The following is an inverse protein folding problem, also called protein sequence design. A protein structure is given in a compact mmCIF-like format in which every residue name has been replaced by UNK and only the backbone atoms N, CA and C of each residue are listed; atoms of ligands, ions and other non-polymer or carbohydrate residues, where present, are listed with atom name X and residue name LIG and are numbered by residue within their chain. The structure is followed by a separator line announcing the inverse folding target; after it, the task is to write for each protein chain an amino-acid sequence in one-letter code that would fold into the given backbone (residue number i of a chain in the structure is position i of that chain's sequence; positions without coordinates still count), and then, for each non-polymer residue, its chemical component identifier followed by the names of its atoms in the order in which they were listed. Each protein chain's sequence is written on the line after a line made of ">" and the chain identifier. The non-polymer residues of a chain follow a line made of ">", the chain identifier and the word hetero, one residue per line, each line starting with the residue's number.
data_IF_095271624696
#
_entry.id   IF_095271624696
#
_cell.length_a   1.000
_cell.length_b   1.000
_cell.length_c   1.000
_cell.angle_alpha   90.00
_cell.angle_beta   90.00
_cell.angle_gamma   90.00
#
_symmetry.space_group_name_H-M   'P 1'
#
loop_
_entity.id
_entity.type
_entity.pdbx_description
1 polymer ?
#
# COMPACT_ATOMS: atom_id res chain seq x y z
N UNK A 1 10.20 -22.51 23.72
CA UNK A 1 9.53 -22.38 22.65
C UNK A 1 9.80 -20.83 22.23
N UNK A 2 10.74 -20.63 21.20
CA UNK A 2 10.87 -19.24 21.00
C UNK A 2 9.43 -18.41 21.05
N UNK A 3 8.93 -17.60 21.85
CA UNK A 3 7.39 -16.74 21.38
C UNK A 3 8.39 -15.54 20.88
N UNK A 4 7.82 -15.48 19.92
CA UNK A 4 8.22 -14.33 19.25
C UNK A 4 7.01 -13.18 19.51
N UNK A 5 7.52 -12.01 19.42
CA UNK A 5 5.78 -11.09 18.94
C UNK A 5 6.62 -10.05 18.59
N UNK A 6 5.72 -9.14 17.60
CA UNK A 6 5.89 -8.25 16.19
C UNK A 6 5.19 -6.65 16.93
N UNK A 7 5.23 -5.75 16.72
CA UNK A 7 4.88 -4.48 16.64
C UNK A 7 5.34 -3.14 15.61
N UNK A 8 3.75 -3.26 15.24
CA UNK A 8 4.67 -1.91 14.32
C UNK A 8 4.62 -0.62 14.53
N UNK A 9 5.68 -0.01 14.53
CA UNK A 9 6.15 1.08 15.17
C UNK A 9 5.97 2.46 14.45
N UNK A 10 6.16 2.28 13.16
CA UNK A 10 5.69 3.44 12.46
C UNK A 10 5.54 3.05 10.98
N UNK A 11 5.41 3.52 10.11
CA UNK A 11 4.97 3.65 8.56
C UNK A 11 5.36 4.87 7.72
N UNK A 12 6.32 5.10 6.88
CA UNK A 12 6.70 6.16 6.84
C UNK A 12 7.17 6.44 5.23
N UNK A 13 7.38 7.30 4.57
CA UNK A 13 7.79 7.19 3.17
C UNK A 13 9.64 6.63 3.03
N UNK A 14 10.12 6.13 2.54
CA UNK A 14 11.45 5.88 2.13
C UNK A 14 12.04 6.81 1.83
N UNK A 15 13.14 7.50 2.28
CA UNK A 15 13.67 8.56 1.55
C UNK A 15 14.64 8.73 0.35
N UNK A 16 14.77 9.49 -0.32
CA UNK A 16 15.78 9.01 -1.43
C UNK A 16 15.26 7.92 -2.30
N UNK A 17 13.99 7.23 -2.21
CA UNK A 17 13.51 6.46 -3.39
C UNK A 17 13.39 6.70 -4.35
N UNK A 18 14.18 5.91 -5.63
CA UNK A 18 13.74 6.12 -7.29
C UNK A 18 12.19 6.41 -7.43
N UNK A 19 11.01 5.05 -6.51
CA UNK A 19 9.49 4.63 -6.66
C UNK A 19 8.97 4.73 -5.29
N UNK A 20 8.07 4.74 -5.40
CA UNK A 20 7.37 5.17 -4.36
C UNK A 20 7.41 3.63 -3.42
N UNK A 21 7.95 3.68 -2.39
CA UNK A 21 8.28 2.86 -1.28
C UNK A 21 7.97 3.29 0.08
N UNK A 22 6.90 2.67 0.98
CA UNK A 22 6.86 2.94 2.53
C UNK A 22 7.54 1.99 3.10
N UNK A 23 8.59 2.38 4.46
CA UNK A 23 9.10 1.55 5.66
C UNK A 23 7.90 1.69 6.72
N UNK A 24 8.27 0.33 7.08
CA UNK A 24 7.40 -0.31 8.48
C UNK A 24 8.28 -0.45 9.44
N UNK A 25 8.12 0.11 10.40
CA UNK A 25 9.46 -0.22 11.32
C UNK A 25 8.55 -1.19 12.15
N UNK A 26 9.13 -2.39 12.30
CA UNK A 26 8.59 -3.29 13.61
C UNK A 26 9.31 -3.92 14.33
N UNK A 27 9.19 -3.66 15.98
CA UNK A 27 9.53 -3.92 16.81
C UNK A 27 10.05 -5.59 16.92
N UNK A 28 10.72 -6.16 17.16
CA UNK A 28 10.69 -7.52 17.21
C UNK A 28 11.19 -8.07 18.57
N UNK A 29 10.35 -8.89 19.25
CA UNK A 29 10.74 -9.15 20.53
C UNK A 29 10.56 -10.89 20.75
N UNK A 30 11.54 -11.23 21.41
CA UNK A 30 11.67 -12.76 21.73
C UNK A 30 12.31 -13.17 23.07
N UNK A 31 11.05 -14.46 23.26
CA UNK A 31 11.77 -14.74 24.77
C UNK A 31 13.12 -15.89 25.27
N UNK A 32 13.85 -15.88 23.98
CA UNK A 32 15.21 -16.37 23.75
C UNK A 32 15.60 -16.01 22.81
N UNK A 33 17.26 -15.67 23.15
CA UNK A 33 18.42 -15.63 21.76
C UNK A 33 17.84 -16.08 20.57
N UNK A 34 17.91 -15.53 19.76
CA UNK A 34 17.65 -15.71 17.94
C UNK A 34 18.44 -15.45 17.31
N UNK A 35 18.99 -16.16 16.30
CA UNK A 35 20.11 -15.92 15.18
C UNK A 35 19.62 -15.49 14.34
N UNK A 36 18.50 -15.58 13.41
CA UNK A 36 18.16 -14.28 12.67
C UNK A 36 16.23 -14.86 12.58
N UNK A 37 15.80 -14.48 11.88
CA UNK A 37 14.13 -14.38 11.60
C UNK A 37 14.20 -14.38 9.98
N UNK A 38 13.64 -15.03 8.93
CA UNK A 38 12.87 -14.81 7.97
C UNK A 38 12.11 -14.36 7.94
N UNK A 39 11.52 -13.34 8.02
CA UNK A 39 9.92 -12.79 8.09
C UNK A 39 9.25 -12.27 7.02
N UNK A 40 8.66 -13.03 6.72
CA UNK A 40 6.97 -12.28 5.59
C UNK A 40 6.20 -11.85 6.37
N UNK A 41 5.78 -10.46 5.77
CA UNK A 41 4.46 -9.87 6.84
C UNK A 41 3.53 -9.44 5.24
N UNK A 42 2.06 -9.64 5.11
CA UNK A 42 1.25 -9.84 4.54
C UNK A 42 0.51 -8.78 5.40
N UNK A 43 0.63 -7.30 4.16
CA UNK A 43 -0.45 -6.01 5.10
C UNK A 43 -1.49 -5.94 4.50
N UNK A 44 -2.91 -6.24 5.09
CA UNK A 44 -4.07 -5.93 4.60
C UNK A 44 -4.68 -4.13 5.56
N UNK A 45 -5.75 -4.18 4.10
CA UNK A 45 -6.65 -2.70 4.54
C UNK A 45 -7.90 -3.67 4.97
N UNK A 46 -8.59 -3.26 5.78
CA UNK A 46 -9.37 -3.25 6.82
C UNK A 46 -10.13 -2.17 6.47
N UNK A 47 -10.52 -1.70 5.22
CA UNK A 47 -12.19 -0.66 5.09
C UNK A 47 -12.79 -0.40 6.04
N UNK A 48 -13.27 -1.67 6.32
CA UNK A 48 -15.04 -1.38 6.76
C UNK A 48 -14.51 -0.85 8.62
N UNK A 49 -13.38 -1.13 9.23
CA UNK A 49 -12.35 -0.26 10.32
C UNK A 49 -12.80 0.90 10.74
N UNK A 50 -13.01 2.02 9.50
CA UNK A 50 -13.37 3.06 9.62
C UNK A 50 -14.47 3.96 8.90
N UNK A 51 -14.75 5.07 9.80
CA UNK A 51 -15.54 6.02 8.71
C UNK A 51 -15.44 6.58 7.63
N UNK A 52 -16.29 7.22 6.68
CA UNK A 52 -15.63 7.88 5.18
C UNK A 52 -16.84 9.10 5.15
N UNK A 53 -16.28 9.76 4.89
CA UNK A 53 -17.45 11.02 4.66
C UNK A 53 -18.18 11.33 2.98
N UNK A 54 -19.23 11.87 2.70
CA UNK A 54 -19.33 11.88 1.71
C UNK A 54 -19.23 11.60 -0.06
N UNK A 55 -18.00 12.69 0.10
CA UNK A 55 -16.90 13.05 -0.61
C UNK A 55 -16.06 11.94 -0.80
N UNK A 56 -14.70 11.15 0.19
CA UNK A 56 -14.97 10.01 0.12
C UNK A 56 -15.31 9.20 -0.32
N UNK A 57 -17.06 8.63 0.15
CA UNK A 57 -17.95 7.69 -0.43
C UNK A 57 -17.99 7.59 -1.99
N UNK A 58 -17.75 9.00 -2.36
CA UNK A 58 -18.25 9.11 -4.15
C UNK A 58 -17.00 8.56 -4.62
N UNK A 59 -15.30 8.74 -4.43
CA UNK A 59 -14.56 7.70 -4.52
C UNK A 59 -14.45 6.67 -4.76
N UNK A 60 -14.98 5.88 -3.82
CA UNK A 60 -15.16 4.24 -3.81
C UNK A 60 -16.35 3.40 -4.00
N UNK A 61 -16.72 4.60 -5.30
CA UNK A 61 -18.58 3.52 -5.84
C UNK A 61 -17.45 2.56 -6.52
N UNK A 62 -16.47 2.54 -7.53
CA UNK A 62 -16.17 1.48 -8.14
C UNK A 62 -15.57 0.27 -7.52
N UNK A 63 -15.12 0.88 -5.85
CA UNK A 63 -15.11 -0.55 -5.00
C UNK A 63 -15.99 -1.35 -4.20
N UNK A 64 -16.71 -0.83 -3.78
CA UNK A 64 -17.82 -1.38 -2.86
C UNK A 64 -19.41 -0.61 -3.25
N UNK A 65 -19.29 -0.16 -4.89
CA UNK A 65 -20.54 0.57 -4.73
C UNK A 65 -21.14 1.45 -3.96
N UNK A 66 -22.43 1.74 -3.99
CA UNK A 66 -23.04 2.41 -3.34
C UNK A 66 -22.81 1.98 -1.79
N UNK A 67 -23.53 3.27 -0.48
CA UNK A 67 -23.21 3.09 0.79
C UNK A 67 -23.80 1.92 1.25
N UNK A 68 -25.11 1.99 0.47
CA UNK A 68 -26.63 0.77 0.82
C UNK A 68 -25.92 -0.86 0.55
N UNK A 69 -24.57 -1.08 0.00
CA UNK A 69 -24.27 -2.40 0.00
C UNK A 69 -22.73 -2.52 0.46
N UNK A 70 -21.91 -1.53 1.18
CA UNK A 70 -20.86 -1.76 2.05
C UNK A 70 -20.59 -2.31 3.06
N UNK A 71 -22.26 -2.94 3.41
CA UNK A 71 -22.02 -4.36 4.23
C UNK A 71 -21.80 -5.61 4.05
N UNK A 72 -21.84 -6.10 2.78
CA UNK A 72 -21.77 -6.54 2.11
C UNK A 72 -20.43 -6.96 0.65
N UNK A 73 -20.03 -5.58 0.43
CA UNK A 73 -18.40 -5.25 -0.10
C UNK A 73 -17.68 -4.93 0.21
N UNK A 74 -17.87 -4.22 1.79
CA UNK A 74 -16.08 -4.02 2.11
C UNK A 74 -15.69 -4.64 2.87
N UNK A 75 -15.41 -5.88 2.38
CA UNK A 75 -14.48 -6.87 2.29
C UNK A 75 -12.28 -5.92 2.93
N UNK A 76 -11.97 -7.00 3.82
CA UNK A 76 -10.51 -6.15 4.24
C UNK A 76 -9.93 -7.19 2.86
N UNK A 77 -8.77 -6.47 2.09
CA UNK A 77 -8.20 -7.09 0.94
C UNK A 77 -6.23 -7.23 1.24
N UNK A 78 -5.91 -7.70 0.62
CA UNK A 78 -4.59 -7.85 0.90
C UNK A 78 -4.13 -6.59 0.08
N UNK A 79 -3.20 -5.94 0.35
CA UNK A 79 -2.66 -4.39 -0.21
C UNK A 79 -1.41 -5.33 -0.77
N UNK A 80 -0.03 -5.79 0.14
CA UNK A 80 1.31 -6.39 -0.13
C UNK A 80 1.29 -7.40 0.22
N UNK A 81 2.44 -7.87 -0.08
CA UNK A 81 3.48 -8.97 0.99
C UNK A 81 4.71 -8.10 1.15
N UNK A 82 5.41 -7.81 2.28
CA UNK A 82 6.98 -7.85 2.69
C UNK A 82 7.50 -8.72 3.34
N UNK A 83 8.82 -8.67 3.19
CA UNK A 83 9.40 -9.75 3.71
C UNK A 83 11.30 -9.26 3.86
N UNK A 84 11.81 -9.17 5.21
CA UNK A 84 13.52 -9.00 5.42
C UNK A 84 14.04 -9.88 6.46
N UNK A 85 14.83 -9.73 6.38
CA UNK A 85 15.79 -11.17 7.30
C UNK A 85 16.25 -10.29 8.77
N UNK A 86 15.54 -10.33 9.52
CA UNK A 86 16.03 -10.04 10.73
C UNK A 86 17.60 -10.56 11.93
N UNK A 87 18.20 -9.73 11.39
CA UNK A 87 19.51 -10.35 12.02
C UNK A 87 19.69 -10.87 13.89
N UNK A 88 20.28 -11.81 14.25
CA UNK A 88 20.25 -12.54 15.87
C UNK A 88 20.14 -11.15 16.74
N UNK A 89 19.41 -11.62 17.63
CA UNK A 89 19.01 -10.55 18.90
C UNK A 89 18.63 -11.26 20.11
N UNK A 90 19.39 -10.67 21.29
CA UNK A 90 18.85 -11.57 22.78
C UNK A 90 17.48 -10.96 23.11
N UNK A 91 16.87 -10.20 22.89
CA UNK A 91 15.75 -9.90 23.45
C UNK A 91 14.54 -9.08 22.50
N UNK A 92 15.32 -8.34 21.78
CA UNK A 92 14.35 -7.19 21.55
C UNK A 92 14.96 -6.53 20.20
N UNK A 93 14.63 -6.30 19.14
CA UNK A 93 15.47 -5.71 17.80
C UNK A 93 14.30 -5.05 17.15
N UNK A 94 14.61 -3.92 16.09
CA UNK A 94 14.14 -3.34 15.05
C UNK A 94 14.48 -3.92 14.13
N UNK A 95 13.24 -4.02 13.22
CA UNK A 95 13.29 -4.53 11.72
C UNK A 95 12.45 -3.59 10.58
N UNK A 96 12.83 -3.15 9.37
CA UNK A 96 12.49 -2.55 8.74
C UNK A 96 12.05 -3.52 7.31
N UNK A 97 11.09 -3.46 7.60
CA UNK A 97 10.16 -4.34 6.26
C UNK A 97 9.60 -2.88 4.74
N UNK A 98 10.21 -3.08 3.95
CA UNK A 98 10.17 -1.89 2.70
C UNK A 98 8.25 -2.57 2.18
N UNK A 99 7.75 -1.80 1.94
CA UNK A 99 6.44 -1.61 1.36
C UNK A 99 6.39 -1.20 -0.02
N UNK A 100 6.54 -1.46 -1.35
CA UNK A 100 6.70 -1.32 -2.69
C UNK A 100 5.17 -0.76 -2.73
N UNK A 101 5.21 0.53 -3.12
CA UNK A 101 3.84 1.00 -3.49
C UNK A 101 3.36 1.33 -4.92
N UNK A 102 2.57 1.52 -5.13
CA UNK A 102 2.16 1.27 -7.21
C UNK A 102 1.14 2.97 -7.06
N UNK A 103 1.39 4.14 -7.59
CA UNK A 103 0.22 4.84 -8.16
C UNK A 103 -0.88 4.45 -9.09
N UNK A 104 -0.25 3.20 -9.71
CA UNK A 104 -1.58 2.24 -10.59
C UNK A 104 -3.19 2.75 -10.43
N UNK A 105 -4.09 3.64 -10.78
CA UNK A 105 -5.49 3.97 -10.59
C UNK A 105 -6.13 2.56 -10.74
N UNK A 106 -5.70 1.51 -11.70
CA UNK A 106 -6.36 0.15 -11.48
C UNK A 106 -6.39 -0.69 -10.72
N UNK A 107 -5.27 -0.84 -9.86
CA UNK A 107 -5.03 -0.71 -8.83
C UNK A 107 -6.08 -0.94 -7.54
N UNK A 108 -6.61 -2.09 -6.75
CA UNK A 108 -7.94 -1.73 -6.13
C UNK A 108 -7.27 -0.73 -4.71
N UNK A 109 -6.10 -1.33 -4.52
CA UNK A 109 -5.90 -0.43 -2.99
C UNK A 109 -5.38 1.16 -3.22
N UNK A 110 -4.89 1.40 -4.33
CA UNK A 110 -4.41 2.58 -5.04
C UNK A 110 -5.79 3.50 -5.01
N UNK A 111 -6.39 2.78 -5.68
CA UNK A 111 -8.19 3.81 -6.01
C UNK A 111 -8.87 3.73 -4.68
N UNK A 112 -8.61 2.90 -3.35
CA UNK A 112 -8.76 3.44 -2.08
C UNK A 112 -8.48 3.95 -1.35
N UNK A 113 -6.68 3.89 -1.80
CA UNK A 113 -6.06 5.23 -1.37
C UNK A 113 -6.32 6.59 -1.67
N UNK A 114 -6.41 6.94 -2.67
CA UNK A 114 -6.46 8.12 -3.78
C UNK A 114 -7.83 8.63 -3.22
N UNK A 115 -8.93 8.20 -2.92
CA UNK A 115 -10.14 8.23 -2.38
C UNK A 115 -10.10 9.16 -0.89
N UNK A 116 -9.54 8.80 -0.22
CA UNK A 116 -9.35 9.10 1.17
C UNK A 116 -8.81 10.49 1.07
N UNK A 117 -9.46 11.50 1.93
CA UNK A 117 -8.90 12.54 2.49
C UNK A 117 -8.33 13.30 3.44
N UNK A 118 -8.75 12.42 4.74
CA UNK A 118 -8.29 12.50 5.62
C UNK A 118 -8.09 11.50 6.43
N UNK A 119 -8.13 11.29 8.20
CA UNK A 119 -8.19 10.41 8.83
C UNK A 119 -6.68 9.31 8.97
N UNK A 120 -6.72 7.96 8.73
CA UNK A 120 -6.32 6.82 8.96
C UNK A 120 -6.82 5.57 7.46
N UNK A 121 -5.92 4.73 7.62
CA UNK A 121 -6.13 4.02 7.28
C UNK A 121 -5.72 2.48 7.75
N UNK A 122 -6.88 1.76 8.15
CA UNK A 122 -6.72 0.89 9.09
C UNK A 122 -5.75 -0.54 7.95
N UNK A 123 -4.94 -0.73 8.84
CA UNK A 123 -4.06 -2.00 8.36
C UNK A 123 -3.96 -2.83 9.51
N UNK A 124 -3.41 -4.46 8.89
CA UNK A 124 -3.39 -5.34 9.94
C UNK A 124 -2.22 -5.89 9.21
N UNK A 125 -1.23 -6.25 9.81
CA UNK A 125 0.21 -6.78 9.72
C UNK A 125 0.09 -8.79 9.85
N UNK A 126 0.15 -9.29 8.81
CA UNK A 126 -0.22 -10.69 9.35
C UNK A 126 1.49 -11.00 9.07
N UNK A 127 2.16 -11.64 10.40
CA UNK A 127 3.84 -12.24 10.50
C UNK A 127 3.70 -13.46 10.28
N UNK A 128 4.38 -14.40 9.70
CA UNK A 128 4.88 -15.21 9.32
C UNK A 128 6.46 -15.73 8.87
N UNK A 129 7.01 -16.31 8.93
CA UNK A 129 8.47 -17.18 8.31
C UNK A 129 9.04 -18.28 9.89
N UNK A 130 10.11 -17.54 9.33
CA UNK A 130 10.93 -18.97 10.42
C UNK A 130 11.44 -18.11 11.29
N UNK A 131 11.93 -18.86 12.45
CA UNK A 131 12.88 -18.23 13.44
C UNK A 131 14.29 -19.46 13.39
N UNK A 132 15.41 -18.65 13.35
CA UNK A 132 16.34 -19.35 13.52
C UNK A 132 16.76 -19.32 14.91
N UNK A 133 17.20 -20.88 15.80
CA UNK A 133 17.74 -20.07 17.16
C UNK A 133 18.78 -21.03 17.48
N UNK A 134 19.22 -21.62 18.77
CA UNK A 134 20.25 -22.50 19.15
C UNK A 134 19.89 -23.52 19.29
N UNK A 135 19.89 -24.29 18.57
CA UNK A 135 19.24 -26.17 19.30
C UNK A 135 20.32 -26.74 20.04
N UNK A 136 20.34 -27.97 20.54
CA UNK A 136 20.84 -28.54 21.45
C UNK A 136 22.09 -29.32 21.09
N UNK A 137 22.09 -28.82 19.53
CA UNK A 137 23.11 -29.40 18.91
C UNK A 137 23.63 -28.72 17.69
N UNK A 138 23.52 -27.81 17.30
CA UNK A 138 23.24 -26.73 16.43
C UNK A 138 22.04 -25.71 15.80
N UNK A 139 21.61 -25.67 14.97
CA UNK A 139 20.31 -24.93 14.83
C UNK A 139 18.61 -25.31 15.06
N UNK A 140 18.08 -24.58 16.27
CA UNK A 140 17.03 -25.00 15.98
C UNK A 140 15.98 -24.28 15.26
N UNK A 141 14.85 -24.69 14.53
CA UNK A 141 14.71 -24.24 13.24
C UNK A 141 12.68 -24.30 13.81
N UNK A 142 11.98 -22.95 14.04
CA UNK A 142 10.52 -22.68 14.58
C UNK A 142 9.92 -22.06 13.30
N UNK A 143 8.78 -22.44 13.37
CA UNK A 143 7.59 -21.13 11.97
C UNK A 143 6.84 -20.09 13.55
N UNK A 144 6.89 -19.01 13.22
CA UNK A 144 6.42 -17.90 13.20
C UNK A 144 5.04 -18.40 13.72
N UNK A 145 4.44 -18.34 14.85
CA UNK A 145 3.05 -18.78 15.12
C UNK A 145 2.03 -18.10 14.17
N UNK A 146 0.30 -18.62 13.73
CA UNK A 146 -0.48 -17.88 12.68
C UNK A 146 -0.85 -16.67 13.21
N UNK A 147 -1.15 -16.63 13.96
CA UNK A 147 -1.54 -15.76 15.80
C UNK A 147 -0.54 -14.24 15.43
N UNK A 148 0.37 -14.28 15.16
CA UNK A 148 1.24 -12.85 14.91
C UNK A 148 0.65 -12.31 14.13
N UNK A 149 0.15 -11.00 14.65
CA UNK A 149 -0.53 -9.90 13.87
C UNK A 149 -0.41 -8.51 14.75
N UNK A 150 -0.45 -7.32 13.84
CA UNK A 150 -0.83 -6.07 14.42
C UNK A 150 -1.15 -5.46 14.27
N UNK A 151 -1.79 -4.02 14.77
CA UNK A 151 -2.99 -3.18 13.68
C UNK A 151 -2.27 -2.11 13.41
N UNK A 152 -2.20 -1.32 12.74
CA UNK A 152 -1.46 -0.52 12.99
C UNK A 152 -2.71 0.66 11.69
N UNK A 153 -2.79 2.11 12.51
CA UNK A 153 -3.81 3.24 11.53
C UNK A 153 -2.34 3.93 10.99
N UNK A 154 -2.43 3.54 9.92
CA UNK A 154 -1.51 4.81 9.00
C UNK A 154 -2.11 5.84 8.38
N UNK A 155 -1.64 7.19 8.84
CA UNK A 155 -1.91 8.38 8.35
C UNK A 155 -2.57 8.79 6.90
N UNK A 156 -3.58 8.88 6.39
CA UNK A 156 -3.83 9.51 5.23
C UNK A 156 -2.58 10.44 4.27
N UNK A 157 -1.99 11.11 5.45
CA UNK A 157 -1.36 12.23 5.10
C UNK A 157 0.28 11.82 4.67
N UNK A 158 0.62 10.04 5.40
CA UNK A 158 1.63 9.70 4.97
C UNK A 158 1.34 9.31 3.56
N UNK A 159 0.22 8.55 2.52
CA UNK A 159 0.28 8.10 1.85
C UNK A 159 0.39 9.19 0.69
N UNK A 160 -0.33 10.68 0.72
CA UNK A 160 -0.70 12.10 0.25
C UNK A 160 0.54 12.21 -0.15
N UNK A 161 1.45 12.31 1.32
CA UNK A 161 2.84 12.66 0.77
C UNK A 161 4.14 11.85 -0.26
N UNK A 162 3.67 10.54 0.22
CA UNK A 162 4.52 9.56 -0.51
C UNK A 162 4.10 10.00 -2.31
N UNK A 163 2.98 9.99 -2.38
CA UNK A 163 2.30 10.55 -3.51
C UNK A 163 3.03 11.62 -4.34
N UNK A 164 2.55 12.76 -3.79
CA UNK A 164 3.29 13.77 -3.92
C UNK A 164 4.62 14.33 -4.51
N UNK A 165 5.37 13.11 -3.00
CA UNK A 165 6.92 13.33 -3.95
C UNK A 165 7.30 12.54 -4.99
N UNK A 166 6.47 11.86 -5.53
CA UNK A 166 6.66 10.66 -6.86
C UNK A 166 5.98 11.30 -7.97
N UNK A 167 4.52 11.58 -7.41
CA UNK A 167 4.11 12.02 -8.63
C UNK A 167 3.71 13.71 -8.94
N UNK A 168 4.26 14.32 -8.63
CA UNK A 168 3.80 16.28 -8.58
C UNK A 168 3.13 16.69 -9.36
N UNK A 169 1.74 17.20 -9.17
CA UNK A 169 1.18 17.53 -9.96
C UNK A 169 0.64 16.79 -11.01
N UNK A 170 1.01 15.29 -11.11
CA UNK A 170 0.66 14.31 -11.82
C UNK A 170 0.10 13.31 -11.81
N UNK A 171 -0.36 12.72 -12.78
CA UNK A 171 -1.00 11.06 -12.31
C UNK A 171 -0.61 10.62 -13.55
N UNK A 172 -1.01 9.04 -13.12
CA UNK A 172 -0.87 7.60 -14.07
C UNK A 172 -2.35 7.36 -14.54
N UNK A 173 -2.58 7.48 -15.54
CA UNK A 173 -3.67 6.84 -16.66
C UNK A 173 -3.06 5.74 -17.42
N UNK A 174 -3.74 4.60 -16.88
CA UNK A 174 -3.90 3.26 -17.95
C UNK A 174 -4.64 3.22 -18.87
N UNK A 175 -4.30 3.18 -20.62
CA UNK A 175 -4.52 3.26 -21.24
C UNK A 175 -4.29 2.03 -22.22
N UNK A 176 -5.92 1.63 -23.18
CA UNK A 176 -5.33 0.67 -23.96
C UNK A 176 -4.03 1.21 -25.22
N UNK A 177 -3.46 0.40 -26.01
CA UNK A 177 -3.18 0.46 -26.68
C UNK A 177 -3.23 1.18 -28.10
N UNK A 178 -4.38 0.45 -28.53
CA UNK A 178 -4.66 1.26 -29.86
C UNK A 178 -5.36 2.87 -29.63
N UNK A 179 -6.15 3.11 -27.67
CA UNK A 179 -6.30 4.51 -27.42
C UNK A 179 -5.15 5.25 -27.53
N UNK A 180 -3.97 5.09 -26.92
CA UNK A 180 -2.64 5.56 -27.03
C UNK A 180 -2.17 5.77 -28.63
N UNK A 181 -2.53 5.34 -28.95
CA UNK A 181 -2.25 5.56 -30.60
C UNK A 181 -3.32 6.20 -31.47
N UNK A 182 -4.05 6.28 -31.12
CA UNK A 182 -5.06 7.30 -31.69
C UNK A 182 -4.69 8.68 -30.72
N UNK A 183 -4.35 8.74 -29.46
CA UNK A 183 -4.54 9.76 -28.79
C UNK A 183 -3.12 10.66 -29.19
N UNK A 184 -1.76 9.66 -29.34
CA UNK A 184 -0.73 10.43 -30.20
C UNK A 184 -1.16 10.98 -31.46
N UNK A 185 -1.59 10.10 -32.82
CA UNK A 185 -2.21 10.50 -33.80
C UNK A 185 -2.95 11.94 -33.80
N UNK A 186 -4.04 11.95 -32.66
CA UNK A 186 -4.38 13.57 -32.44
C UNK A 186 -3.35 14.80 -31.97
N UNK A 187 -3.24 14.24 -31.11
CA UNK A 187 -1.83 15.26 -30.56
C UNK A 187 -0.64 15.67 -31.62
N UNK A 188 -0.64 14.76 -32.72
CA UNK A 188 0.52 15.22 -33.90
C UNK A 188 0.00 15.69 -34.55
N UNK A 189 -1.70 15.57 -34.73
CA UNK A 189 -2.38 16.35 -35.87
C UNK A 189 -2.52 17.33 -35.92
N UNK A 190 -2.55 18.05 -34.61
CA UNK A 190 -3.42 19.50 -34.20
C UNK A 190 -2.00 19.97 -33.42
N UNK A 191 -0.59 19.58 -33.66
CA UNK A 191 0.56 20.01 -33.43
C UNK A 191 0.11 20.55 -31.91
N UNK A 192 0.41 19.71 -31.15
CA UNK A 192 -0.40 19.88 -29.95
C UNK A 192 1.03 19.47 -28.94
N UNK A 193 1.64 19.93 -27.89
CA UNK A 193 2.79 19.55 -27.03
C UNK A 193 2.86 18.86 -26.27
N UNK A 194 2.08 17.94 -25.93
CA UNK A 194 1.72 16.80 -24.89
C UNK A 194 0.34 16.02 -25.39
N UNK A 195 0.28 14.90 -24.66
CA UNK A 195 -0.80 13.98 -24.19
C UNK A 195 -1.94 14.80 -23.61
N UNK A 196 -1.25 15.62 -22.16
CA UNK A 196 -1.82 16.52 -21.24
C UNK A 196 -3.14 17.19 -21.50
N UNK A 197 -2.68 17.84 -23.07
CA UNK A 197 -2.92 19.42 -23.77
C UNK A 197 -4.14 18.46 -24.92
N UNK A 198 -3.94 17.12 -25.43
CA UNK A 198 -4.89 15.97 -25.97
C UNK A 198 -5.99 15.76 -25.16
N UNK A 199 -5.94 15.81 -24.11
CA UNK A 199 -6.30 14.98 -23.52
C UNK A 199 -7.78 16.36 -22.89
N UNK A 200 -6.96 17.64 -22.36
CA UNK A 200 -7.45 18.71 -22.21
C UNK A 200 -8.69 19.11 -23.46
N UNK A 201 -8.08 19.33 -24.17
CA UNK A 201 -8.89 19.74 -25.45
C UNK A 201 -10.04 18.76 -25.68
N UNK A 202 -10.03 17.30 -25.65
CA UNK A 202 -10.89 16.30 -25.82
C UNK A 202 -12.39 16.66 -24.76
N UNK A 203 -11.42 17.01 -23.51
CA UNK A 203 -12.55 17.16 -22.19
C UNK A 203 -13.25 18.14 -22.67
N UNK A 204 -12.80 19.45 -23.21
CA UNK A 204 -13.43 20.82 -23.62
C UNK A 204 -14.42 20.38 -24.46
N UNK A 205 -14.20 19.82 -25.56
CA UNK A 205 -15.05 19.48 -26.57
C UNK A 205 -16.67 18.85 -26.66
N UNK A 206 -16.33 18.06 -25.51
CA UNK A 206 -17.49 16.84 -24.67
C UNK A 206 -18.04 17.91 -23.79
N UNK A 207 -17.57 18.63 -23.11
CA UNK A 207 -18.84 19.71 -22.17
C UNK A 207 -19.06 20.68 -23.20
N UNK A 208 -18.67 21.20 -24.26
CA UNK A 208 -19.31 22.21 -25.23
C UNK A 208 -20.76 21.12 -25.71
N UNK A 209 -20.22 19.93 -26.27
CA UNK A 209 -21.39 19.58 -26.91
C UNK A 209 -22.45 18.52 -25.88
N UNK A 210 -22.02 18.68 -24.70
CA UNK A 210 -23.77 18.59 -23.05
C UNK A 210 -24.15 19.72 -23.27
N UNK A 211 -23.71 20.89 -23.71
CA UNK A 211 -24.66 22.12 -23.59
C UNK A 211 -25.36 22.72 -24.41
#
# INVERSE_FOLDING_TARGET
>A
MSEVSFAVLDVAPEPYAAAPILSARVAVSAAAPVHAIALRCQVRIEPHRRRYTDAEAAGLVDLFGGRERWSSTQHSFVWLQCAALVQGFAETCEATLPMPCTYDFEVAASKYLHALEEGTVPLVFLFSGTVFTKGAGGFGVQQIPWDREDRYDLPVSVWRDLIRMHFPNTGWVRLGRETLEALAEYKSTRGLVGLDEAVTELLAQTREQAR
#
